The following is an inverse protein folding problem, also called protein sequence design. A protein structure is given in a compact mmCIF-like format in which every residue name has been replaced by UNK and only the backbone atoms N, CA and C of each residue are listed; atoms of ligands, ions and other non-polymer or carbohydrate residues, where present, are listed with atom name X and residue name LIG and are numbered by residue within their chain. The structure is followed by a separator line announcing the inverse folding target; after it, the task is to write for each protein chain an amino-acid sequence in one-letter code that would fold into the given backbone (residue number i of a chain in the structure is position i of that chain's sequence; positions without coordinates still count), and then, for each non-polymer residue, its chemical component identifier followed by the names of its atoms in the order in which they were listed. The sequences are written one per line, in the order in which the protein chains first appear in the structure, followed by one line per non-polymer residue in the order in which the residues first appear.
data_IF_084447223925
#
_entry.id   IF_084447223925
#
_cell.length_a   1.000
_cell.length_b   1.000
_cell.length_c   1.000
_cell.angle_alpha   90.00
_cell.angle_beta   90.00
_cell.angle_gamma   90.00
#
_symmetry.space_group_name_H-M   'P 1'
#
loop_
_entity.id
_entity.type
_entity.pdbx_description
1 polymer ?
#
# COMPACT_ATOMS: atom_id res chain seq x y z
N UNK A 1 -12.00 15.21 -10.55
CA UNK A 1 -12.28 14.62 -11.38
C UNK A 1 -11.14 13.12 -10.82
N UNK A 2 -12.13 11.87 -10.62
CA UNK A 2 -11.36 11.30 -10.08
C UNK A 2 -10.71 9.97 -11.30
N UNK A 3 -9.30 10.03 -11.11
CA UNK A 3 -8.64 9.69 -11.79
C UNK A 3 -9.01 7.83 -12.18
N UNK A 4 -8.80 7.95 -13.33
CA UNK A 4 -9.44 6.35 -13.94
C UNK A 4 -8.29 5.44 -13.90
N UNK A 5 -8.36 5.41 -12.92
CA UNK A 5 -7.75 4.06 -12.32
C UNK A 5 -9.14 2.22 -12.80
N UNK A 6 -8.46 1.71 -13.69
CA UNK A 6 -9.39 1.02 -14.48
C UNK A 6 -8.79 -0.48 -13.59
N UNK A 7 -10.05 -0.83 -12.45
CA UNK A 7 -9.85 -2.52 -12.37
C UNK A 7 -9.73 -3.14 -13.04
N UNK A 8 -8.46 -3.97 -12.95
CA UNK A 8 -7.90 -5.02 -14.56
C UNK A 8 -9.05 -6.23 -13.77
N UNK A 9 -10.20 -6.78 -15.40
CA UNK A 9 -11.25 -8.00 -15.34
C UNK A 9 -10.51 -9.15 -14.96
N UNK A 10 -9.42 -9.47 -14.85
CA UNK A 10 -8.93 -10.44 -14.58
C UNK A 10 -7.55 -9.91 -13.57
N UNK A 11 -7.55 -11.37 -12.20
CA UNK A 11 -6.38 -11.02 -10.74
C UNK A 11 -5.50 -11.42 -11.59
N UNK A 12 -4.19 -9.95 -11.71
CA UNK A 12 -2.84 -10.12 -12.23
C UNK A 12 -1.92 -10.66 -11.03
N UNK A 13 -1.06 -11.45 -11.67
CA UNK A 13 0.10 -11.84 -10.45
C UNK A 13 0.30 -10.26 -9.68
N UNK A 14 0.57 -9.42 -10.14
CA UNK A 14 0.93 -8.33 -9.32
C UNK A 14 -0.20 -7.92 -8.34
N UNK A 15 -1.42 -7.96 -8.50
CA UNK A 15 -2.95 -7.90 -8.02
C UNK A 15 -3.19 -8.69 -6.94
N UNK A 16 -2.78 -10.30 -7.08
CA UNK A 16 -2.67 -11.17 -6.77
C UNK A 16 -2.11 -11.36 -5.14
N UNK A 17 -0.41 -11.08 -5.29
CA UNK A 17 0.57 -10.45 -4.78
C UNK A 17 -0.02 -9.95 -3.45
N UNK A 18 -0.42 -8.66 -3.40
CA UNK A 18 -0.82 -7.53 -2.94
C UNK A 18 -2.59 -7.41 -1.75
N UNK A 19 -3.13 -8.84 -2.78
CA UNK A 19 -4.48 -9.02 -1.93
C UNK A 19 -4.29 -9.87 -1.00
N UNK A 20 -2.89 -11.26 -1.34
CA UNK A 20 -2.82 -12.33 -0.42
C UNK A 20 -2.14 -11.40 1.25
N UNK A 21 -1.11 -9.71 0.90
CA UNK A 21 -1.35 -9.80 2.10
C UNK A 21 -2.29 -9.65 3.59
N UNK A 22 -1.45 -10.33 4.44
CA UNK A 22 -2.29 -10.53 5.71
C UNK A 22 -2.34 -9.17 6.86
N UNK A 23 -3.36 -8.85 7.04
CA UNK A 23 -3.10 -7.83 8.63
C UNK A 23 -1.72 -7.72 9.33
N UNK A 24 -1.57 -8.97 10.37
CA UNK A 24 0.14 -9.28 10.31
C UNK A 24 1.63 -8.22 9.82
N UNK A 25 1.11 -8.54 8.37
CA UNK A 25 2.13 -8.10 7.27
C UNK A 25 1.84 -6.51 7.36
N UNK A 26 0.46 -6.26 7.45
CA UNK A 26 0.08 -4.36 7.01
C UNK A 26 0.72 -3.55 8.22
N UNK A 27 0.21 -4.65 9.26
CA UNK A 27 0.21 -3.36 10.36
C UNK A 27 1.16 -2.70 10.60
N UNK A 28 2.84 -2.95 10.50
CA UNK A 28 4.12 -2.38 10.71
C UNK A 28 4.21 -1.87 9.62
N UNK A 29 3.52 -2.00 8.42
CA UNK A 29 3.12 -1.07 7.41
C UNK A 29 2.50 0.13 7.50
N UNK A 30 1.60 0.11 8.39
CA UNK A 30 0.52 0.95 8.32
C UNK A 30 1.23 1.72 9.62
N UNK A 31 1.78 1.43 10.66
CA UNK A 31 2.35 2.22 11.39
C UNK A 31 3.66 3.04 10.94
N UNK A 32 4.51 2.55 10.29
CA UNK A 32 4.82 3.23 9.69
C UNK A 32 4.36 4.61 9.28
N UNK A 33 3.34 4.61 7.74
CA UNK A 33 2.88 5.74 7.40
C UNK A 33 2.05 6.68 8.21
N UNK A 34 1.43 6.10 9.83
CA UNK A 34 1.26 7.08 11.07
C UNK A 34 2.19 7.83 11.38
N UNK A 35 3.04 7.29 11.73
CA UNK A 35 4.64 8.17 11.73
C UNK A 35 4.99 8.75 11.25
N UNK A 36 5.17 9.02 9.96
CA UNK A 36 5.10 9.67 8.36
C UNK A 36 4.18 10.53 8.23
N UNK A 37 2.79 10.97 9.65
CA UNK A 37 1.84 12.13 9.34
C UNK A 37 0.68 11.60 8.84
N UNK A 38 0.49 10.24 7.89
CA UNK A 38 -0.87 9.96 8.23
C UNK A 38 -1.82 9.88 8.78
N UNK A 39 -3.27 10.17 8.98
CA UNK A 39 -3.94 9.46 9.73
C UNK A 39 -4.67 8.12 9.60
N UNK A 40 -4.36 6.90 10.21
CA UNK A 40 -4.70 5.76 10.31
C UNK A 40 -5.44 5.47 11.75
N UNK A 41 -6.47 5.03 11.05
CA UNK A 41 -7.20 4.09 12.74
C UNK A 41 -6.28 3.63 13.71
N UNK A 42 -6.24 3.39 14.68
CA UNK A 42 -5.46 1.62 15.31
C UNK A 42 -6.37 1.01 15.64
N UNK A 43 -6.74 0.70 14.60
CA UNK A 43 -7.76 -0.58 14.60
C UNK A 43 -7.55 -1.54 13.25
N UNK A 44 -7.18 -2.76 13.51
CA UNK A 44 -6.10 -3.87 12.16
C UNK A 44 -7.00 -3.84 11.40
N UNK A 45 -8.36 -3.95 10.61
CA UNK A 45 -9.00 -3.80 9.37
C UNK A 45 -8.79 -2.40 8.69
N UNK A 46 -8.51 -1.20 9.24
CA UNK A 46 -8.29 -0.34 8.93
C UNK A 46 -6.56 0.40 8.52
N UNK A 47 -6.00 -0.51 9.21
CA UNK A 47 -4.12 -0.41 8.79
C UNK A 47 -4.27 -1.38 7.64
N UNK A 48 -4.93 -2.46 7.62
CA UNK A 48 -4.98 -3.16 6.34
C UNK A 48 -5.36 -2.59 5.28
N UNK A 49 -6.68 -2.32 5.29
CA UNK A 49 -7.48 -1.45 4.06
C UNK A 49 -6.36 -0.20 3.52
N UNK A 50 -6.27 0.57 4.74
CA UNK A 50 -4.65 1.54 4.68
C UNK A 50 -3.72 1.32 3.28
N UNK A 51 -3.24 0.04 3.64
CA UNK A 51 -2.10 -0.46 2.85
C UNK A 51 -2.15 -1.40 2.07
N UNK A 52 -3.31 -1.76 1.78
CA UNK A 52 -3.83 -2.55 0.85
C UNK A 52 -4.23 -1.88 -0.62
N UNK A 53 -4.79 -0.41 0.18
CA UNK A 53 -5.39 0.74 -1.16
C UNK A 53 -4.17 1.33 -1.76
N UNK A 54 -3.17 1.52 -0.88
CA UNK A 54 -1.80 1.95 -1.71
C UNK A 54 -1.31 0.80 -2.44
N UNK A 55 -1.06 -0.27 -1.72
CA UNK A 55 -0.31 -1.19 -2.78
C UNK A 55 -1.51 -1.95 -3.92
N UNK A 56 -2.45 -1.89 -4.03
CA UNK A 56 -3.15 -2.20 -5.08
C UNK A 56 -2.85 -0.96 -6.32
N UNK A 57 -2.88 -0.23 -6.28
CA UNK A 57 -3.00 1.32 -6.92
C UNK A 57 -1.64 1.24 -7.50
N UNK A 58 -0.80 0.71 -6.64
CA UNK A 58 0.88 0.33 -7.52
C UNK A 58 1.10 -0.77 -8.37
N UNK A 59 0.00 -1.68 -7.81
CA UNK A 59 0.31 -2.85 -8.35
C UNK A 59 -0.68 -2.91 -10.25
N UNK A 60 -1.60 -2.04 -9.49
CA UNK A 60 -2.86 -1.55 -11.26
C UNK A 60 -1.63 -0.71 -12.22
N UNK A 61 -0.56 0.43 -11.50
CA UNK A 61 -0.07 1.38 -12.23
C UNK A 61 1.13 0.88 -12.81
N UNK A 62 1.84 0.17 -12.15
CA UNK A 62 3.22 -0.36 -12.33
C UNK A 62 3.65 -2.02 -12.65
N UNK A 63 2.30 -2.36 -12.72
CA UNK A 63 2.42 -4.44 -12.98
C UNK A 63 3.47 -4.75 -12.08
N UNK A 64 4.47 -5.73 -12.55
CA UNK A 64 5.52 -6.48 -11.93
C UNK A 64 6.23 -5.11 -11.82
N UNK A 65 6.50 -4.08 -11.73
CA UNK A 65 7.50 -3.57 -11.13
C UNK A 65 6.86 -2.86 -9.50
N UNK A 66 5.59 -3.19 -9.03
CA UNK A 66 5.06 -2.60 -8.07
C UNK A 66 6.12 -2.87 -6.58
N UNK A 67 6.64 -3.27 -6.44
CA UNK A 67 7.23 -3.54 -5.26
C UNK A 67 8.51 -3.17 -5.43
N UNK A 68 9.48 -2.30 -6.53
CA UNK A 68 9.75 -1.21 -6.78
C UNK A 68 9.64 -0.15 -6.05
N UNK A 69 8.35 0.35 -6.73
CA UNK A 69 7.58 1.54 -6.22
C UNK A 69 7.57 1.17 -4.73
N UNK A 70 6.89 0.61 -4.17
CA UNK A 70 6.07 0.31 -3.07
C UNK A 70 7.19 0.16 -1.98
N UNK A 71 8.86 -0.28 -2.42
CA UNK A 71 9.77 0.28 -1.44
C UNK A 71 10.38 1.45 -1.74
N UNK A 72 10.05 2.30 -2.53
CA UNK A 72 10.62 3.85 -2.79
C UNK A 72 10.06 4.69 -1.98
N UNK A 73 8.16 4.15 -1.86
CA UNK A 73 7.01 5.22 -0.80
C UNK A 73 7.75 4.61 0.61
N UNK A 74 7.69 3.80 1.05
CA UNK A 74 8.24 3.57 1.79
C UNK A 74 9.89 3.89 2.57
N UNK A 75 10.09 3.55 1.93
CA UNK A 75 11.69 4.64 1.91
C UNK A 75 11.69 6.03 2.56
N UNK A 76 10.63 6.77 1.53
CA UNK A 76 10.08 8.02 1.46
C UNK A 76 9.06 7.91 2.90
N UNK A 77 8.72 7.44 3.55
CA UNK A 77 7.88 7.27 4.72
C UNK A 77 8.96 7.00 5.94
N UNK A 78 9.63 5.90 5.65
CA UNK A 78 10.93 6.19 6.88
C UNK A 78 11.78 7.88 6.74
N UNK A 79 12.30 7.98 6.39
CA UNK A 79 12.37 9.36 5.79
C UNK A 79 11.47 10.64 6.42
N UNK A 80 10.38 10.22 5.87
CA UNK A 80 9.34 11.45 6.75
C UNK A 80 9.48 11.32 8.47
N UNK A 81 9.41 9.76 8.52
CA UNK A 81 9.20 9.47 10.16
C UNK A 81 10.23 9.79 10.88
N UNK A 82 11.11 10.54 10.33
CA UNK A 82 12.40 10.80 11.43
C UNK A 82 12.85 12.24 11.30
N UNK A 83 11.86 12.79 10.50
CA UNK A 83 11.78 14.38 10.30
C UNK A 83 10.73 15.22 11.50
#
# INVERSE_FOLDING_TARGET
MIPDITWPEKLTPPLDDVLRLMNFQTGPIAHLYRRAGHDIPRKCEAEQAFVLHRFIGLAIKHGDEWRKYAQEELNAMMQAAEA
#
